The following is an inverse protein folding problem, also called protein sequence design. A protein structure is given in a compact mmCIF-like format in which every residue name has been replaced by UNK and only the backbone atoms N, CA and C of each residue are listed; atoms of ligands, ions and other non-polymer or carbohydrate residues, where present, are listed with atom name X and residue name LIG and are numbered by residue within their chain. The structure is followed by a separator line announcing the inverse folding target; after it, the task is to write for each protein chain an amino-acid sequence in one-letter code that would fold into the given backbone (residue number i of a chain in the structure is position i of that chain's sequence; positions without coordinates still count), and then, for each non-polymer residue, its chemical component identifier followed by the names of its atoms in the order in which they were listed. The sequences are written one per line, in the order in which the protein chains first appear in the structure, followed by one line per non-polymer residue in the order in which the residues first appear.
data_IF_445229920467
#
_entry.id   IF_445229920467
#
_cell.length_a   1.000
_cell.length_b   1.000
_cell.length_c   1.000
_cell.angle_alpha   90.00
_cell.angle_beta   90.00
_cell.angle_gamma   90.00
#
_symmetry.space_group_name_H-M   'P 1'
#
loop_
_entity.id
_entity.type
_entity.pdbx_description
1 polymer ?
#
# COMPACT_ATOMS: atom_id res chain seq x y z
N UNK A 1 -13.76 21.41 5.43
CA UNK A 1 -14.55 20.54 5.61
C UNK A 1 -14.14 19.76 4.78
N UNK A 2 -13.36 18.28 5.34
CA UNK A 2 -12.97 16.97 4.41
C UNK A 2 -14.22 16.28 4.09
N UNK A 3 -14.74 15.70 2.82
CA UNK A 3 -15.65 14.63 2.79
C UNK A 3 -15.05 13.09 3.60
N UNK A 4 -13.58 12.82 3.28
CA UNK A 4 -13.19 12.17 4.65
C UNK A 4 -12.55 12.03 5.82
N UNK A 5 -13.10 11.53 6.93
CA UNK A 5 -12.48 11.29 8.37
C UNK A 5 -11.17 11.34 8.66
N UNK A 6 -10.41 10.58 7.61
CA UNK A 6 -9.29 9.88 7.61
C UNK A 6 -8.03 10.46 6.23
N UNK A 7 -6.85 10.77 6.03
CA UNK A 7 -5.92 10.21 5.05
C UNK A 7 -6.17 8.52 4.79
N UNK A 8 -6.32 8.21 5.77
CA UNK A 8 -6.65 6.30 5.65
C UNK A 8 -7.65 6.17 4.74
N UNK A 9 -8.88 6.95 5.18
CA UNK A 9 -10.11 6.62 4.18
C UNK A 9 -9.89 7.09 3.06
N UNK A 10 -9.65 8.43 2.92
CA UNK A 10 -9.22 8.94 1.25
C UNK A 10 -8.31 8.15 0.34
N UNK A 11 -7.69 7.14 1.19
CA UNK A 11 -6.42 6.79 0.44
C UNK A 11 -7.33 5.28 -0.07
N UNK A 12 -8.44 4.61 1.04
CA UNK A 12 -8.86 3.47 0.35
C UNK A 12 -9.63 3.72 -0.68
N UNK A 13 -10.51 4.99 -0.84
CA UNK A 13 -11.19 5.38 -1.46
C UNK A 13 -10.66 5.76 -2.95
N UNK A 14 -9.79 6.41 -3.02
CA UNK A 14 -9.00 6.75 -4.56
C UNK A 14 -8.53 4.53 -4.64
N UNK A 15 -8.06 3.84 -4.62
CA UNK A 15 -7.60 2.67 -4.73
C UNK A 15 -9.31 2.24 -5.05
N UNK A 16 -10.42 2.03 -4.31
CA UNK A 16 -11.26 1.46 -4.48
C UNK A 16 -12.02 2.33 -6.02
N UNK A 17 -11.64 3.40 -6.01
CA UNK A 17 -12.39 4.28 -7.29
C UNK A 17 -11.95 3.81 -8.57
N UNK A 18 -10.28 3.62 -8.38
CA UNK A 18 -9.66 3.25 -9.30
C UNK A 18 -9.54 2.05 -10.08
N UNK A 19 -10.53 0.26 -9.18
CA UNK A 19 -10.92 -0.50 -9.52
C UNK A 19 -12.10 -0.57 -9.84
N UNK A 20 -13.11 0.37 -9.29
CA UNK A 20 -14.59 0.03 -10.09
C UNK A 20 -14.37 1.27 -11.64
N UNK A 21 -13.74 1.99 -11.81
CA UNK A 21 -13.52 2.29 -13.08
C UNK A 21 -13.09 1.47 -13.76
N UNK A 22 -12.13 0.37 -13.45
CA UNK A 22 -11.50 -0.61 -14.78
C UNK A 22 -12.45 -1.51 -14.51
N UNK A 23 -13.98 -1.72 -14.33
CA UNK A 23 -14.98 -2.66 -13.29
C UNK A 23 -14.55 -4.08 -12.67
N UNK A 24 -13.27 -3.79 -11.96
CA UNK A 24 -12.88 -4.77 -10.82
C UNK A 24 -13.78 -4.15 -9.92
N UNK A 25 -14.39 -5.43 -9.25
CA UNK A 25 -15.45 -5.56 -8.11
C UNK A 25 -14.82 -6.33 -7.11
N UNK A 26 -13.84 -7.17 -7.06
CA UNK A 26 -13.18 -7.72 -5.83
C UNK A 26 -12.47 -7.09 -5.50
N UNK A 27 -13.12 -7.44 -4.01
CA UNK A 27 -12.65 -6.69 -2.37
C UNK A 27 -11.77 -7.04 -2.67
N UNK A 28 -10.62 -8.61 -2.97
CA UNK A 28 -9.35 -8.84 -2.53
C UNK A 28 -8.74 -8.20 -3.33
N UNK A 29 -8.52 -8.09 -4.28
CA UNK A 29 -7.99 -7.59 -5.30
C UNK A 29 -7.60 -5.85 -4.69
N UNK A 30 -8.77 -5.04 -4.06
CA UNK A 30 -8.61 -3.58 -3.71
C UNK A 30 -7.53 -3.65 -2.28
N UNK A 31 -7.77 -4.51 -1.38
CA UNK A 31 -7.46 -4.88 -0.10
C UNK A 31 -5.86 -4.96 -0.37
N UNK A 32 -5.38 -6.34 -1.34
CA UNK A 32 -3.82 -6.46 -2.01
C UNK A 32 -3.08 -5.42 -2.03
N UNK A 33 -4.08 -4.15 -3.21
CA UNK A 33 -3.43 -3.26 -3.41
C UNK A 33 -2.85 -2.39 -2.51
N UNK A 34 -3.90 -2.28 -1.97
CA UNK A 34 -3.51 -1.28 -0.19
C UNK A 34 -2.60 -1.68 0.86
N UNK A 35 -2.17 -3.14 0.85
CA UNK A 35 -1.27 -3.88 1.62
C UNK A 35 -0.11 -3.66 0.85
N UNK A 36 0.29 -3.66 -0.29
CA UNK A 36 1.26 -2.97 -1.04
C UNK A 36 1.97 -1.74 -1.21
N UNK A 37 0.62 -0.85 -1.47
CA UNK A 37 0.74 0.36 -1.41
C UNK A 37 1.62 0.62 -0.15
N UNK A 38 1.20 0.31 1.19
CA UNK A 38 1.75 0.63 2.44
C UNK A 38 3.02 -0.26 2.64
N UNK A 39 3.22 -1.27 2.30
CA UNK A 39 4.82 -2.06 2.20
C UNK A 39 5.48 -1.04 1.52
N UNK A 40 4.96 -0.81 0.25
CA UNK A 40 6.07 0.17 -0.32
C UNK A 40 6.51 1.02 0.31
N UNK A 41 5.35 1.84 1.18
CA UNK A 41 6.19 3.55 1.93
C UNK A 41 6.58 3.41 2.82
N UNK A 42 6.49 1.81 3.64
CA UNK A 42 7.35 1.75 4.42
C UNK A 42 8.68 1.78 4.47
N UNK A 43 8.68 0.41 2.72
CA UNK A 43 10.21 0.67 2.53
C UNK A 43 10.72 2.30 2.18
N UNK A 44 9.91 3.05 1.19
CA UNK A 44 10.53 4.21 1.31
C UNK A 44 11.62 5.37 2.59
N UNK A 45 10.20 5.32 3.70
CA UNK A 45 10.32 5.29 4.88
C UNK A 45 12.04 4.84 5.86
N UNK A 46 11.89 3.04 5.45
CA UNK A 46 13.47 2.52 6.12
C UNK A 46 14.59 2.95 4.99
N UNK A 47 14.39 3.22 3.47
CA UNK A 47 15.32 4.16 2.85
C UNK A 47 15.60 5.31 3.17
N UNK A 48 15.04 6.06 3.46
CA UNK A 48 14.60 7.47 3.98
C UNK A 48 15.56 8.10 4.97
N UNK A 49 15.57 6.71 6.18
CA UNK A 49 16.26 6.56 7.30
C UNK A 49 17.22 5.79 7.01
N UNK A 50 17.80 4.83 6.36
CA UNK A 50 18.83 4.12 6.89
C UNK A 50 20.02 4.64 5.99
N UNK A 51 19.82 5.46 4.98
CA UNK A 51 20.69 5.47 3.84
C UNK A 51 20.68 4.29 2.61
N UNK A 52 21.73 3.79 2.63
CA UNK A 52 22.20 2.41 1.79
C UNK A 52 22.10 1.42 2.57
N UNK A 53 21.67 1.16 3.58
CA UNK A 53 21.63 -0.18 4.22
C UNK A 53 20.74 -1.27 3.33
N UNK A 54 20.84 -2.27 3.28
CA UNK A 54 20.18 -3.35 3.12
C UNK A 54 18.81 -3.37 3.44
N UNK A 55 17.26 -3.10 2.81
CA UNK A 55 16.14 -3.42 3.78
C UNK A 55 16.07 -5.51 3.42
N UNK A 56 15.35 -5.52 4.54
CA UNK A 56 15.34 -6.64 5.06
C UNK A 56 14.29 -7.43 3.70
N UNK A 57 15.02 -8.31 3.26
CA UNK A 57 13.91 -9.41 2.28
C UNK A 57 12.64 -9.32 2.07
N UNK A 58 12.21 -9.97 3.17
CA UNK A 58 10.39 -10.20 3.51
C UNK A 58 9.59 -8.80 3.41
N UNK A 59 10.45 -7.69 3.93
CA UNK A 59 10.03 -6.27 3.69
C UNK A 59 9.40 -6.16 2.18
N UNK A 60 10.62 -6.84 1.16
CA UNK A 60 9.94 -6.45 -0.02
C UNK A 60 9.40 -7.49 -0.52
N UNK A 61 10.02 -8.96 -0.33
CA UNK A 61 9.60 -9.69 -0.83
C UNK A 61 8.09 -10.30 0.54
N UNK A 62 6.79 -10.57 0.48
CA UNK A 62 5.64 -11.56 1.28
C UNK A 62 5.70 -12.46 1.32
N UNK A 63 6.24 -13.23 0.04
CA UNK A 63 6.48 -14.64 -0.03
C UNK A 63 7.97 -15.40 -0.02
N UNK A 64 8.89 -14.48 0.39
CA UNK A 64 10.11 -14.64 0.88
C UNK A 64 10.38 -15.76 2.39
N UNK A 65 10.75 -17.23 2.13
CA UNK A 65 10.91 -17.52 3.14
C UNK A 65 11.85 -17.24 4.60
N UNK A 66 11.11 -17.65 5.44
CA UNK A 66 12.11 -16.74 7.14
C UNK A 66 13.55 -17.61 7.39
#
# INVERSE_FOLDING_TARGET
MSIFESSTERMAWNIAARHFANGQKDPVAMIVEGIEEERRRCIELLQAATGDAEIPPFLVDPDHDW
#
